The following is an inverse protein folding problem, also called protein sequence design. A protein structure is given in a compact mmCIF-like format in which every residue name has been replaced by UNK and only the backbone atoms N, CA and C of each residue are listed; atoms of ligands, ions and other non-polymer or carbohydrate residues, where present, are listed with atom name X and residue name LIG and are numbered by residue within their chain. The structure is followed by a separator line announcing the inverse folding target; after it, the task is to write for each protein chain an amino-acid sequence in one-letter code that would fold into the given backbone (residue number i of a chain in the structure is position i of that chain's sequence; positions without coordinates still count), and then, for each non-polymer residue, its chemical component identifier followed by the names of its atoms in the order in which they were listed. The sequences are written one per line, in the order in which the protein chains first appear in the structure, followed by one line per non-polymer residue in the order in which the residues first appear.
data_IF_313047903487
#
_entry.id   IF_313047903487
#
_cell.length_a   1.000
_cell.length_b   1.000
_cell.length_c   1.000
_cell.angle_alpha   90.00
_cell.angle_beta   90.00
_cell.angle_gamma   90.00
#
_symmetry.space_group_name_H-M   'P 1'
#
loop_
_entity.id
_entity.type
_entity.pdbx_description
1 polymer ?
#
# COMPACT_ATOMS: atom_id res chain seq x y z
N UNK A 1 -8.94 10.59 10.29
CA UNK A 1 -8.59 9.65 11.00
C UNK A 1 -9.48 8.11 10.77
N UNK A 2 -9.31 7.50 10.79
CA UNK A 2 -10.42 6.30 10.46
C UNK A 2 -10.44 6.36 8.90
N UNK A 3 -9.51 6.23 8.12
CA UNK A 3 -9.47 6.02 6.76
C UNK A 3 -8.74 5.05 6.07
N UNK A 4 -8.87 4.12 5.44
CA UNK A 4 -8.20 3.09 4.57
C UNK A 4 -7.27 3.91 3.79
N UNK A 5 -6.14 3.57 4.24
CA UNK A 5 -5.10 4.20 3.15
C UNK A 5 -3.85 2.59 2.40
N UNK A 6 -3.58 3.54 1.12
CA UNK A 6 -2.26 2.51 0.58
C UNK A 6 -1.05 3.21 1.26
N UNK A 7 0.09 2.47 1.44
CA UNK A 7 1.62 2.48 2.14
C UNK A 7 2.51 2.11 1.19
N UNK A 8 3.29 2.50 0.94
CA UNK A 8 4.55 2.13 0.19
C UNK A 8 5.64 2.39 0.64
N UNK A 9 6.83 1.43 1.04
CA UNK A 9 7.92 1.28 1.72
C UNK A 9 9.09 1.31 0.58
N UNK A 10 10.51 2.18 1.13
CA UNK A 10 11.37 1.75 0.23
C UNK A 10 11.77 0.10 0.09
N UNK A 11 11.75 -0.27 -1.04
CA UNK A 11 12.44 -1.51 -0.99
C UNK A 11 11.21 -2.48 -1.60
N UNK A 12 9.59 -1.71 -1.91
CA UNK A 12 9.16 -2.38 -2.61
C UNK A 12 7.72 -3.19 -1.85
N UNK A 13 7.89 -2.89 -0.72
CA UNK A 13 6.90 -3.68 0.54
C UNK A 13 5.78 -2.27 0.13
N UNK A 14 4.30 -2.89 -0.05
CA UNK A 14 3.11 -2.50 -0.01
C UNK A 14 2.16 -2.68 0.87
N UNK A 15 1.56 -2.10 1.67
CA UNK A 15 0.72 -2.33 3.00
C UNK A 15 -0.49 -1.02 2.41
N UNK A 16 -1.92 -1.99 2.89
CA UNK A 16 -3.30 -1.24 2.89
C UNK A 16 -3.38 -1.10 4.57
N UNK A 17 -4.23 -0.29 5.03
CA UNK A 17 -4.54 -0.33 6.59
C UNK A 17 -5.36 0.72 6.85
N UNK A 18 -5.79 0.59 8.08
CA UNK A 18 -6.64 2.04 8.81
C UNK A 18 -6.27 2.95 9.92
N UNK A 19 -5.84 3.97 9.21
CA UNK A 19 -5.31 5.05 9.62
C UNK A 19 -5.66 5.60 11.38
N UNK A 20 -5.33 5.03 12.22
CA UNK A 20 -5.50 5.43 13.60
C UNK A 20 -4.82 6.39 14.06
N UNK A 21 -3.10 6.65 13.61
CA UNK A 21 -2.64 8.05 14.46
C UNK A 21 -1.27 7.98 13.66
N UNK A 22 -0.21 8.75 14.01
CA UNK A 22 1.05 9.22 13.37
C UNK A 22 1.49 10.56 14.37
N UNK A 23 2.53 10.52 13.98
CA UNK A 23 3.28 11.77 14.41
C UNK A 23 4.23 12.66 13.36
N UNK A 24 4.79 13.63 13.59
CA UNK A 24 5.24 14.72 13.19
C UNK A 24 6.54 13.94 12.22
N UNK A 25 7.18 12.60 12.50
CA UNK A 25 8.15 12.18 11.77
C UNK A 25 7.46 11.19 10.69
N UNK A 26 6.14 11.20 11.04
CA UNK A 26 5.23 10.53 9.51
C UNK A 26 5.84 9.04 10.02
N UNK A 27 5.97 8.65 11.68
CA UNK A 27 5.29 7.31 11.76
C UNK A 27 4.05 7.42 11.71
N UNK A 28 3.08 5.76 11.51
CA UNK A 28 1.92 5.77 11.45
C UNK A 28 1.43 4.65 11.81
N UNK A 29 0.53 4.26 12.76
CA UNK A 29 -0.14 3.20 13.14
C UNK A 29 -1.57 2.97 12.24
N UNK A 30 -1.46 2.17 11.79
CA UNK A 30 -2.33 1.42 10.52
C UNK A 30 -2.61 -0.13 11.56
N UNK A 31 -4.42 -0.10 11.54
CA UNK A 31 -5.26 -1.22 12.27
C UNK A 31 -5.66 -2.07 10.78
N UNK A 32 -6.06 -3.70 11.27
CA UNK A 32 -6.34 -4.24 10.41
C UNK A 32 -5.31 -3.90 9.01
N UNK A 33 -4.41 -4.33 8.75
CA UNK A 33 -3.35 -4.27 7.75
C UNK A 33 -2.86 -5.28 7.13
N UNK A 34 -2.96 -5.18 6.11
CA UNK A 34 -2.93 -6.46 4.75
C UNK A 34 -1.87 -5.78 4.04
N UNK A 35 -0.81 -6.18 3.67
CA UNK A 35 0.49 -6.48 3.08
C UNK A 35 0.26 -7.17 1.45
N UNK A 36 0.67 -6.78 0.48
CA UNK A 36 0.24 -7.06 -0.77
C UNK A 36 1.87 -6.94 -1.18
N UNK A 37 1.99 -8.97 -1.39
CA UNK A 37 3.28 -9.44 -1.96
C UNK A 37 3.35 -9.46 -3.22
N UNK A 38 4.04 -8.38 -4.25
CA UNK A 38 4.13 -9.12 -5.64
C UNK A 38 5.20 -10.09 -6.14
N UNK A 39 5.18 -11.08 -6.60
CA UNK A 39 6.39 -12.20 -7.11
C UNK A 39 5.90 -11.91 -8.38
N UNK A 40 6.78 -11.32 -9.31
CA UNK A 40 7.30 -11.49 -10.97
C UNK A 40 7.76 -13.00 -11.09
N UNK A 41 7.32 -13.53 -11.87
CA UNK A 41 7.81 -14.76 -12.59
C UNK A 41 7.95 -14.21 -14.23
N UNK A 42 8.97 -15.23 -15.12
CA UNK A 42 8.67 -14.95 -16.18
C UNK A 42 7.40 -15.29 -17.10
N UNK A 43 6.47 -15.70 -16.32
CA UNK A 43 5.67 -16.37 -17.16
C UNK A 43 4.47 -15.59 -16.32
N UNK A 44 4.56 -15.13 -15.46
CA UNK A 44 3.29 -14.21 -14.43
C UNK A 44 3.78 -13.30 -13.12
N UNK A 45 2.61 -12.60 -13.30
CA UNK A 45 2.74 -11.33 -11.67
C UNK A 45 1.73 -12.12 -11.02
N UNK A 46 2.23 -12.89 -9.79
CA UNK A 46 2.05 -13.33 -8.81
C UNK A 46 1.46 -12.29 -7.76
N UNK A 47 -0.03 -12.22 -7.49
CA UNK A 47 0.10 -11.32 -5.88
C UNK A 47 -0.79 -12.20 -5.24
N UNK A 48 0.02 -11.81 -4.02
CA UNK A 48 -0.72 -12.75 -2.59
C UNK A 48 -0.33 -12.11 -1.71
N UNK A 49 -1.61 -12.19 -0.92
CA UNK A 49 -1.59 -10.87 0.52
C UNK A 49 -1.65 -12.06 1.99
N UNK A 50 -1.28 -11.05 3.16
CA UNK A 50 -0.98 -11.40 4.08
C UNK A 50 -1.85 -10.54 5.31
N UNK A 51 -2.50 -10.89 6.30
CA UNK A 51 -3.01 -9.91 7.51
C UNK A 51 -2.06 -9.71 8.18
N UNK A 52 -1.69 -8.38 8.84
CA UNK A 52 -0.76 -8.14 9.82
C UNK A 52 -0.89 -7.29 10.92
N UNK A 53 -2.56 -7.14 10.93
CA UNK A 53 -3.48 -6.58 11.77
C UNK A 53 -2.93 -4.94 12.35
N UNK A 54 -2.34 -4.95 13.57
CA UNK A 54 -2.10 -3.73 13.85
C UNK A 54 -0.74 -3.45 13.57
N UNK A 55 -0.03 -2.39 13.36
CA UNK A 55 0.94 -2.17 12.62
C UNK A 55 1.28 -0.74 12.96
N UNK A 56 2.58 -0.78 13.97
CA UNK A 56 3.40 0.70 13.47
C UNK A 56 4.70 0.64 12.68
N UNK A 57 4.33 1.41 11.20
CA UNK A 57 4.91 1.85 10.48
C UNK A 57 5.72 2.78 10.56
N UNK A 58 7.06 2.90 10.19
CA UNK A 58 8.11 3.87 10.45
C UNK A 58 8.44 4.55 9.39
N UNK A 59 8.18 6.11 9.41
CA UNK A 59 7.62 7.04 8.47
C UNK A 59 9.44 7.17 7.67
N UNK A 60 10.26 6.90 8.30
CA UNK A 60 11.82 7.39 7.59
C UNK A 60 12.37 6.20 5.91
N UNK A 61 11.08 5.07 6.39
CA UNK A 61 10.94 3.94 5.32
C UNK A 61 9.98 4.20 4.32
N UNK A 62 8.88 5.23 4.85
CA UNK A 62 7.56 5.28 3.79
C UNK A 62 7.85 6.41 2.56
N UNK A 63 7.51 5.61 1.40
CA UNK A 63 7.95 6.48 0.17
C UNK A 63 6.61 7.24 -0.19
N UNK A 64 5.49 6.53 -0.20
CA UNK A 64 4.30 6.82 -0.57
C UNK A 64 3.13 6.65 0.23
N UNK A 65 1.92 8.02 0.66
CA UNK A 65 0.95 7.85 1.47
C UNK A 65 0.00 8.02 0.30
N UNK A 66 -1.16 7.02 -0.10
CA UNK A 66 -2.34 7.33 -0.55
C UNK A 66 -3.81 6.94 -0.04
N UNK A 67 -4.39 7.79 -0.08
CA UNK A 67 -6.71 7.20 0.76
C UNK A 67 -6.73 5.95 -0.59
N UNK A 68 -7.49 4.97 -0.02
CA UNK A 68 -7.38 3.89 -0.95
C UNK A 68 -8.74 4.48 -1.49
N UNK A 69 -10.03 5.16 -1.36
CA UNK A 69 -10.55 6.04 -1.70
C UNK A 69 -9.92 7.00 -3.13
N UNK A 70 -10.91 6.05 -4.50
CA UNK A 70 -10.29 6.87 -5.60
C UNK A 70 -8.95 6.17 -6.25
N UNK A 71 -8.19 5.33 -5.56
CA UNK A 71 -7.21 4.17 -5.89
C UNK A 71 -7.64 2.71 -6.70
N UNK A 72 -8.00 3.02 -7.67
CA UNK A 72 -8.14 2.16 -8.81
C UNK A 72 -6.85 1.46 -10.00
N UNK A 73 -6.75 0.10 -10.07
CA UNK A 73 -5.79 -0.34 -11.06
C UNK A 73 -6.69 -0.06 -12.41
N UNK A 74 -5.82 0.72 -13.26
CA UNK A 74 -7.03 1.11 -14.57
C UNK A 74 -6.22 0.79 -15.60
N UNK A 75 -6.47 0.26 -16.37
CA UNK A 75 -6.21 0.08 -18.05
C UNK A 75 -5.00 0.74 -18.70
N UNK A 76 -4.15 0.49 -19.08
CA UNK A 76 -2.92 1.78 -19.66
C UNK A 76 -3.78 3.27 -20.79
N UNK A 77 -3.42 3.78 -20.01
CA UNK A 77 -4.53 4.82 -20.71
C UNK A 77 -3.78 5.48 -21.88
N UNK A 78 -2.65 4.70 -22.93
CA UNK A 78 -2.16 5.60 -23.71
C UNK A 78 -1.98 4.02 -24.84
N UNK A 79 -2.66 2.79 -24.67
CA UNK A 79 -3.01 2.48 -25.88
C UNK A 79 -3.99 3.04 -26.22
N UNK A 80 -3.47 3.58 -27.90
CA UNK A 80 -4.41 4.56 -29.02
C UNK A 80 -5.68 3.34 -29.24
N UNK A 81 -6.93 3.70 -28.50
CA UNK A 81 -7.86 3.36 -29.04
C UNK A 81 -8.06 3.16 -30.88
N UNK A 82 -8.10 2.30 -31.76
CA UNK A 82 -7.42 1.94 -33.03
C UNK A 82 -9.25 2.66 -33.80
#
# INVERSE_FOLDING_TARGET
MDKSLHVQFMGGREVTGVLKGYDQLTNIVLDDTVETIREITDDAIIEKTRQLGLVLARGTTIVLIAPTDGFEEIENPFVMAE
#
